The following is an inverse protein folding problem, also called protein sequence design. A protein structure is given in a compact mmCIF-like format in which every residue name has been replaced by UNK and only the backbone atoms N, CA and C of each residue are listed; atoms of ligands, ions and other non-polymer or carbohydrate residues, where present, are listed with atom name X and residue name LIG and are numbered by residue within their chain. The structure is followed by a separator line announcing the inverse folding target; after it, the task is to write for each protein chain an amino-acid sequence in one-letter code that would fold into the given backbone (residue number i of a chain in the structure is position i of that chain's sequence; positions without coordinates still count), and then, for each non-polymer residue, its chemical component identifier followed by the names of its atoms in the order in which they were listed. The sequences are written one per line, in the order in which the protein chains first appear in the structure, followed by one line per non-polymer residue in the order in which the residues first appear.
data_IF_563319502274
#
_entry.id   IF_563319502274
#
_cell.length_a   1.000
_cell.length_b   1.000
_cell.length_c   1.000
_cell.angle_alpha   90.00
_cell.angle_beta   90.00
_cell.angle_gamma   90.00
#
_symmetry.space_group_name_H-M   'P 1'
#
loop_
_entity.id
_entity.type
_entity.pdbx_description
1 polymer ?
#
# COMPACT_ATOMS: atom_id res chain seq x y z
N UNK A 1 1.31 -7.71 24.08
CA UNK A 1 0.02 -7.03 23.91
C UNK A 1 -1.18 -7.20 24.71
N UNK A 2 -1.62 -8.89 24.70
CA UNK A 2 -2.72 -9.37 25.66
C UNK A 2 -3.05 -8.56 26.85
N UNK A 3 -1.72 -8.85 27.97
CA UNK A 3 -1.67 -8.39 29.64
C UNK A 3 -1.96 -6.67 29.60
N UNK A 4 -1.47 -5.75 28.33
CA UNK A 4 -1.75 -4.61 28.33
C UNK A 4 -3.82 -4.13 27.34
N UNK A 5 -4.06 -5.44 27.05
CA UNK A 5 -5.55 -5.25 27.23
C UNK A 5 -6.30 -5.37 28.09
N UNK A 6 -5.52 -6.89 28.50
CA UNK A 6 -6.17 -6.90 29.94
C UNK A 6 -6.51 -5.96 30.78
N UNK A 7 -5.34 -5.33 31.59
CA UNK A 7 -5.24 -4.04 31.83
C UNK A 7 -5.65 -3.05 31.47
N UNK A 8 -6.47 -2.76 30.20
CA UNK A 8 -7.24 -1.63 30.01
C UNK A 8 -8.67 -1.75 30.05
N UNK A 9 -8.86 -2.85 29.93
CA UNK A 9 -10.25 -3.68 29.96
C UNK A 9 -10.44 -3.69 31.54
N UNK A 10 -9.83 -4.28 32.38
CA UNK A 10 -9.60 -3.96 33.67
C UNK A 10 -10.21 -2.07 34.60
N UNK A 11 -9.45 -1.51 33.75
CA UNK A 11 -9.41 -0.06 33.95
C UNK A 11 -10.37 0.87 33.56
N UNK A 12 -10.39 0.38 32.68
CA UNK A 12 -11.98 1.47 31.24
C UNK A 12 -10.96 2.24 30.58
N UNK A 13 -9.81 1.91 30.39
CA UNK A 13 -8.86 3.34 29.96
C UNK A 13 -9.52 3.12 28.24
N UNK A 14 -9.62 4.40 27.44
CA UNK A 14 -9.57 4.06 26.31
C UNK A 14 -8.30 3.64 25.27
N UNK A 15 -8.43 3.06 24.46
CA UNK A 15 -7.27 2.45 23.72
C UNK A 15 -7.27 2.46 22.35
N UNK A 16 -5.94 2.77 21.89
CA UNK A 16 -5.55 2.61 20.63
C UNK A 16 -5.13 1.74 19.91
N UNK A 17 -5.40 0.64 18.72
CA UNK A 17 -4.81 -0.96 18.63
C UNK A 17 -4.43 -0.24 17.08
N UNK A 18 -3.22 0.06 17.27
CA UNK A 18 -2.11 -0.12 15.96
C UNK A 18 -1.53 -1.59 15.59
N UNK A 19 -2.63 -2.07 14.28
CA UNK A 19 -2.23 -3.12 13.86
C UNK A 19 -1.82 -3.89 12.24
N UNK A 20 -0.65 -3.46 11.82
CA UNK A 20 -1.28 -4.07 10.37
C UNK A 20 -2.07 -5.93 10.23
N UNK A 21 -3.34 -5.55 10.38
CA UNK A 21 -4.81 -6.38 10.46
C UNK A 21 -4.31 -7.55 9.45
N UNK A 22 -3.74 -8.64 10.04
CA UNK A 22 -3.36 -9.97 8.88
C UNK A 22 -4.94 -10.69 7.96
N UNK A 23 -6.09 -10.40 8.55
CA UNK A 23 -7.07 -10.68 8.14
C UNK A 23 -8.21 -9.58 8.29
N UNK A 24 -9.75 -9.51 8.21
CA UNK A 24 -10.41 -8.94 8.35
C UNK A 24 -11.11 -9.18 9.65
N UNK A 25 -11.35 -10.56 9.31
CA UNK A 25 -11.96 -11.45 10.85
C UNK A 25 -11.09 -11.31 11.76
N UNK A 26 -10.33 -11.14 11.96
CA UNK A 26 -9.47 -10.82 13.36
C UNK A 26 -9.51 -9.38 13.56
N UNK A 27 -9.79 -8.14 12.59
CA UNK A 27 -10.36 -6.83 13.18
C UNK A 27 -11.71 -6.48 14.16
N UNK A 28 -12.74 -7.54 13.01
CA UNK A 28 -14.05 -7.53 13.24
C UNK A 28 -14.56 -8.71 14.51
N UNK A 29 -13.78 -9.20 15.07
CA UNK A 29 -13.67 -10.39 16.37
C UNK A 29 -13.28 -9.41 17.48
N UNK A 30 -12.18 -8.35 17.13
CA UNK A 30 -11.44 -7.53 17.91
C UNK A 30 -12.79 -6.51 18.76
N UNK A 31 -13.35 -6.25 17.67
CA UNK A 31 -14.24 -5.38 17.90
C UNK A 31 -15.39 -5.70 17.94
N UNK A 32 -16.08 -6.89 18.39
CA UNK A 32 -17.07 -7.54 18.75
C UNK A 32 -16.66 -7.53 20.25
N UNK A 33 -15.40 -8.31 20.73
CA UNK A 33 -14.81 -8.50 21.90
C UNK A 33 -15.03 -7.13 22.93
N UNK A 34 -14.75 -5.81 22.24
CA UNK A 34 -14.42 -4.91 22.85
C UNK A 34 -15.89 -4.17 22.78
N UNK A 35 -16.72 -4.32 22.09
CA UNK A 35 -18.28 -4.13 22.15
C UNK A 35 -18.61 -4.80 23.23
N UNK A 36 -18.40 -5.97 23.10
CA UNK A 36 -19.57 -6.97 24.70
C UNK A 36 -18.46 -6.15 26.18
N UNK A 37 -17.74 -6.28 26.32
CA UNK A 37 -17.09 -5.54 26.98
C UNK A 37 -17.73 -3.71 27.32
N UNK A 38 -18.46 -3.45 26.37
CA UNK A 38 -18.91 -2.06 26.86
C UNK A 38 -18.24 -0.86 26.42
N UNK A 39 -17.15 -0.88 25.05
CA UNK A 39 -15.93 0.08 24.82
C UNK A 39 -16.88 0.49 23.30
N UNK A 40 -17.09 1.61 23.27
CA UNK A 40 -17.47 2.55 21.87
C UNK A 40 -16.43 2.12 21.23
N UNK A 41 -16.60 1.31 20.08
CA UNK A 41 -16.01 1.45 19.11
C UNK A 41 -15.98 2.74 17.72
N UNK A 42 -14.10 2.83 17.85
CA UNK A 42 -14.04 3.67 16.48
C UNK A 42 -13.30 3.06 15.18
N UNK A 43 -13.25 2.98 14.30
CA UNK A 43 -12.78 2.79 12.69
C UNK A 43 -11.82 4.14 12.61
N UNK A 44 -10.44 3.96 12.81
CA UNK A 44 -9.89 5.15 12.21
C UNK A 44 -8.75 4.30 10.65
N UNK A 45 -9.47 4.84 9.47
CA UNK A 45 -9.01 4.14 7.76
C UNK A 45 -8.48 4.97 7.73
N UNK A 46 -6.78 4.25 7.30
CA UNK A 46 -6.10 5.33 6.64
C UNK A 46 -5.66 4.76 5.21
N UNK A 47 -6.37 5.99 4.65
CA UNK A 47 -6.20 5.93 2.74
C UNK A 47 -4.86 6.18 1.81
N UNK A 48 -4.53 5.47 1.11
CA UNK A 48 -3.05 5.70 0.34
C UNK A 48 -3.32 5.37 -0.91
N UNK A 49 -2.84 6.34 -2.11
CA UNK A 49 -2.79 5.93 -3.15
C UNK A 49 -1.65 4.61 -3.14
N UNK A 50 -2.23 3.82 -4.78
CA UNK A 50 -1.47 2.20 -4.91
C UNK A 50 -0.07 2.54 -5.04
N UNK A 51 -0.36 4.06 -5.88
CA UNK A 51 1.76 4.28 -6.26
C UNK A 51 2.26 4.72 -5.29
N UNK A 52 1.94 5.09 -4.21
CA UNK A 52 2.49 5.24 -2.91
C UNK A 52 2.83 3.97 -1.94
N UNK A 53 1.71 3.32 -1.95
CA UNK A 53 1.58 2.43 -1.21
C UNK A 53 2.49 1.10 -1.56
N UNK A 54 2.93 0.82 -3.28
CA UNK A 54 3.63 0.17 -3.47
C UNK A 54 5.16 0.83 -3.70
N UNK A 55 5.47 2.15 -3.53
CA UNK A 55 7.11 2.46 -3.65
C UNK A 55 7.20 2.80 -1.93
N UNK A 56 6.40 3.10 -1.07
CA UNK A 56 6.96 3.04 0.37
C UNK A 56 7.15 1.60 0.57
N UNK A 57 6.06 0.34 0.31
CA UNK A 57 6.69 -1.18 0.56
C UNK A 57 8.01 -1.34 -0.18
N UNK A 58 8.37 -1.04 -0.57
CA UNK A 58 9.56 -1.33 -1.78
C UNK A 58 10.49 -0.60 -1.16
N UNK A 59 10.46 0.49 -0.67
CA UNK A 59 11.46 1.61 -0.17
C UNK A 59 11.50 0.90 0.89
N UNK A 60 11.34 0.52 1.97
CA UNK A 60 11.45 -0.24 3.22
C UNK A 60 11.88 -1.76 2.99
N UNK A 61 11.46 -1.97 1.85
CA UNK A 61 11.97 -3.61 2.02
C UNK A 61 13.53 -3.30 1.47
N UNK A 62 13.42 -2.74 0.36
CA UNK A 62 15.16 -2.26 0.06
C UNK A 62 15.85 -1.96 1.18
N UNK A 63 15.16 -1.46 1.99
CA UNK A 63 16.07 -0.51 3.34
C UNK A 63 16.31 -1.87 4.28
N UNK A 64 15.43 -2.48 4.70
CA UNK A 64 15.54 -3.86 5.49
C UNK A 64 16.54 -4.59 5.21
N UNK A 65 16.20 -4.92 3.49
CA UNK A 65 17.26 -6.00 2.90
C UNK A 65 17.80 -5.67 1.91
N UNK A 66 19.26 -4.59 2.06
CA UNK A 66 19.60 -4.36 0.77
C UNK A 66 20.34 -5.35 0.13
N UNK A 67 20.74 -6.23 0.41
CA UNK A 67 21.55 -7.55 -0.59
C UNK A 67 20.62 -8.76 -0.96
N UNK A 68 18.91 -8.62 -0.73
CA UNK A 68 18.70 -9.47 -1.32
C UNK A 68 17.57 -9.08 -2.11
N UNK A 69 17.23 -10.05 -3.19
CA UNK A 69 16.61 -9.58 -3.95
C UNK A 69 14.82 -9.95 -3.51
N UNK A 70 14.12 -8.64 -3.44
CA UNK A 70 12.96 -8.56 -2.90
C UNK A 70 12.12 -9.80 -3.48
N UNK A 71 11.81 -10.27 -3.18
CA UNK A 71 10.88 -11.34 -3.98
C UNK A 71 9.97 -11.05 -4.73
N UNK A 72 10.04 -11.35 -5.90
CA UNK A 72 9.53 -10.07 -7.01
C UNK A 72 7.99 -9.68 -6.99
N UNK A 73 7.23 -10.83 -6.43
CA UNK A 73 5.75 -10.87 -6.68
C UNK A 73 5.22 -10.70 -5.26
N UNK A 74 5.60 -10.95 -4.56
CA UNK A 74 5.11 -11.18 -2.90
C UNK A 74 5.10 -9.78 -2.35
N UNK A 75 5.43 -8.68 -2.65
CA UNK A 75 5.28 -7.70 -2.35
C UNK A 75 4.46 -6.82 -3.20
N UNK A 76 3.86 -6.61 -4.28
CA UNK A 76 3.20 -6.23 -5.46
C UNK A 76 1.63 -6.97 -4.46
N UNK A 77 1.64 -8.51 -4.72
CA UNK A 77 0.78 -8.84 -3.64
C UNK A 77 -0.05 -8.63 -2.48
N UNK A 78 1.43 -8.70 -1.61
CA UNK A 78 1.06 -7.94 0.35
C UNK A 78 0.39 -6.66 -0.15
N UNK A 79 0.52 -6.01 -1.10
CA UNK A 79 0.17 -4.16 -0.95
C UNK A 79 -1.20 -4.37 -1.23
N UNK A 80 -1.04 -5.11 -2.43
CA UNK A 80 -3.39 -5.04 -3.10
C UNK A 80 -3.86 -6.13 -2.17
N UNK A 81 -3.77 -7.35 -0.95
CA UNK A 81 -3.96 -8.09 -0.14
C UNK A 81 -4.02 -7.02 1.10
N UNK A 82 -2.97 -6.35 1.68
CA UNK A 82 -3.56 -5.58 2.73
C UNK A 82 -4.63 -4.22 2.15
N UNK A 83 -4.95 -3.65 0.67
CA UNK A 83 -5.70 -2.81 0.21
C UNK A 83 -7.24 -3.75 0.29
N UNK A 84 -7.32 -5.04 0.01
CA UNK A 84 -8.40 -5.68 -0.24
C UNK A 84 -8.87 -6.21 1.15
N UNK A 85 -7.74 -6.49 2.22
CA UNK A 85 -8.34 -6.35 3.92
C UNK A 85 -8.97 -5.39 4.43
N UNK A 86 -8.55 -3.93 4.13
CA UNK A 86 -9.11 -2.68 4.73
C UNK A 86 -10.57 -2.51 3.99
N UNK A 87 -10.92 -3.05 2.75
CA UNK A 87 -12.33 -2.74 1.91
C UNK A 87 -12.65 -3.96 2.72
N UNK A 88 -12.61 -4.97 3.34
CA UNK A 88 -13.48 -6.35 3.51
C UNK A 88 -13.98 -5.95 5.17
N UNK A 89 -12.33 -5.35 5.83
CA UNK A 89 -12.96 -4.38 7.52
C UNK A 89 -14.27 -3.73 7.47
N UNK A 90 -13.80 -2.81 6.22
CA UNK A 90 -14.69 -1.51 6.34
C UNK A 90 -15.94 -2.67 5.79
N UNK A 91 -16.32 -3.28 5.12
CA UNK A 91 -17.83 -3.73 4.63
C UNK A 91 -18.18 -4.40 5.57
N UNK A 92 -17.32 -5.06 6.49
CA UNK A 92 -17.70 -5.88 7.67
C UNK A 92 -18.28 -5.05 8.71
N UNK A 93 -18.21 -4.24 9.45
CA UNK A 93 -18.46 -3.47 9.90
C UNK A 93 -20.06 -3.38 9.88
N UNK A 94 -20.38 -2.99 11.39
CA UNK A 94 -22.40 -2.27 11.67
C UNK A 94 -21.98 -1.04 11.38
N UNK A 95 -23.02 -0.64 10.98
CA UNK A 95 -23.34 0.70 10.37
C UNK A 95 -23.33 1.60 11.75
N UNK A 96 -23.60 1.49 12.98
CA UNK A 96 -23.45 2.23 14.31
C UNK A 96 -22.15 2.68 14.85
N UNK A 97 -20.77 1.91 13.81
CA UNK A 97 -19.59 1.86 14.21
C UNK A 97 -19.27 3.12 13.29
N UNK A 98 -18.62 4.12 14.40
CA UNK A 98 -18.17 4.93 14.18
C UNK A 98 -16.26 5.41 13.13
N UNK A 99 -16.77 5.74 12.46
CA UNK A 99 -15.76 5.69 11.28
C UNK A 99 -14.80 6.85 10.61
N UNK A 100 -13.33 6.93 10.79
CA UNK A 100 -13.04 8.23 10.63
C UNK A 100 -11.80 7.87 9.31
N UNK A 101 -12.42 8.48 8.04
CA UNK A 101 -11.05 8.10 7.04
C UNK A 101 -10.22 9.15 7.08
N UNK A 102 -9.02 8.88 6.67
CA UNK A 102 -7.18 9.67 6.97
C UNK A 102 -7.09 9.34 5.58
N UNK A 103 -6.96 10.37 4.81
CA UNK A 103 -5.55 10.29 3.61
C UNK A 103 -4.27 10.62 4.19
N UNK A 104 -2.97 10.36 3.11
CA UNK A 104 -1.78 10.24 3.96
C UNK A 104 -0.87 11.68 3.80
N UNK A 105 -2.26 12.29 3.34
CA UNK A 105 -1.56 13.97 3.49
C UNK A 105 -2.33 14.37 4.06
N UNK A 106 -3.24 13.86 5.34
CA UNK A 106 -3.95 14.26 6.38
C UNK A 106 -4.92 15.06 6.70
N UNK A 107 -6.03 14.86 5.24
CA UNK A 107 -7.08 15.38 5.26
C UNK A 107 -8.19 14.45 5.81
N UNK A 108 -9.13 14.80 7.04
CA UNK A 108 -9.89 14.18 7.44
C UNK A 108 -11.21 14.56 6.10
N UNK A 109 -11.36 13.01 5.89
CA UNK A 109 -13.01 12.76 5.16
C UNK A 109 -14.08 12.09 6.59
N UNK A 110 -14.80 12.95 6.49
CA UNK A 110 -15.79 12.20 7.17
C UNK A 110 -17.01 11.96 6.58
N UNK A 111 -16.95 10.45 7.14
CA UNK A 111 -17.91 9.48 6.46
C UNK A 111 -18.95 9.27 7.12
N UNK A 112 -20.44 9.39 7.18
CA UNK A 112 -21.30 8.54 6.97
C UNK A 112 -21.87 7.47 7.88
N UNK A 113 -21.47 6.68 6.80
CA UNK A 113 -21.83 5.22 6.46
C UNK A 113 -20.77 4.50 6.24
N UNK A 114 -20.91 3.34 6.15
CA UNK A 114 -19.82 2.13 6.03
C UNK A 114 -19.56 2.24 4.34
N UNK A 115 -20.70 2.44 3.49
CA UNK A 115 -20.41 2.82 2.39
C UNK A 115 -19.96 3.71 1.76
N UNK A 116 -20.02 4.88 2.79
CA UNK A 116 -19.21 6.20 2.22
C UNK A 116 -17.95 5.93 2.82
N UNK A 117 -17.09 5.28 3.46
CA UNK A 117 -15.97 4.89 4.24
C UNK A 117 -15.21 4.19 3.09
N UNK A 118 -16.24 3.06 2.25
CA UNK A 118 -15.59 1.88 1.05
C UNK A 118 -15.33 3.11 0.07
N UNK A 119 -16.80 4.03 -0.22
CA UNK A 119 -16.03 4.67 -1.90
C UNK A 119 -15.17 5.28 -1.52
N UNK A 120 -14.95 6.30 -0.30
CA UNK A 120 -14.15 6.82 0.04
C UNK A 120 -12.50 6.33 -0.34
N UNK A 121 -12.06 5.28 0.50
CA UNK A 121 -11.28 4.50 0.30
C UNK A 121 -10.90 4.36 -0.71
N UNK A 122 -11.40 3.67 -1.97
CA UNK A 122 -11.34 3.49 -3.48
C UNK A 122 -11.07 4.93 -3.93
N UNK A 123 -11.71 5.52 -3.63
CA UNK A 123 -11.61 7.06 -4.34
C UNK A 123 -10.03 7.66 -4.23
N UNK A 124 -9.86 7.77 -2.51
CA UNK A 124 -8.30 8.09 -2.26
C UNK A 124 -7.61 7.33 -3.04
N UNK A 125 -7.72 6.14 -3.09
CA UNK A 125 -6.54 4.89 -3.29
C UNK A 125 -6.03 5.03 -5.14
N UNK A 126 -7.27 5.14 -5.80
CA UNK A 126 -7.51 5.41 -6.98
C UNK A 126 -7.08 6.87 -7.81
N UNK A 127 -7.36 7.72 -6.89
CA UNK A 127 -6.95 9.44 -7.02
C UNK A 127 -5.71 9.51 -7.34
N UNK A 128 -5.07 10.66 -8.62
CA UNK A 128 -4.16 10.81 -8.90
C UNK A 128 -3.17 11.73 -8.11
N UNK A 129 -1.77 11.51 -7.82
CA UNK A 129 -0.39 11.83 -7.22
C UNK A 129 -0.90 13.56 -7.42
N UNK A 130 -0.59 14.37 -6.32
CA UNK A 130 -0.44 15.94 -6.74
C UNK A 130 1.04 16.29 -7.68
N UNK A 131 0.87 17.15 -8.13
CA UNK A 131 2.18 17.00 -8.56
C UNK A 131 3.14 17.39 -8.20
N UNK A 132 3.51 17.73 -6.53
CA UNK A 132 4.03 17.62 -5.86
C UNK A 132 4.88 16.30 -5.39
N UNK A 133 4.12 15.40 -5.00
CA UNK A 133 4.19 14.25 -4.74
C UNK A 133 4.21 13.43 -5.92
N UNK A 134 3.94 13.53 -7.25
CA UNK A 134 4.47 12.74 -7.96
C UNK A 134 6.05 13.42 -8.33
N UNK A 135 6.50 14.43 -8.54
CA UNK A 135 7.50 14.58 -8.67
C UNK A 135 8.41 14.02 -7.45
N UNK A 136 8.03 13.66 -6.16
CA UNK A 136 8.68 13.30 -5.04
C UNK A 136 8.73 11.81 -5.15
N UNK A 137 7.64 11.23 -5.82
CA UNK A 137 7.61 9.79 -6.15
C UNK A 137 8.42 9.20 -7.62
N UNK A 138 8.82 10.41 -8.66
CA UNK A 138 9.62 10.33 -9.37
C UNK A 138 10.93 10.12 -8.76
N UNK A 139 11.62 11.01 -7.93
CA UNK A 139 12.37 11.18 -7.22
C UNK A 139 13.18 9.99 -6.62
N UNK A 140 12.40 9.41 -5.61
CA UNK A 140 12.44 8.17 -5.11
C UNK A 140 12.74 7.24 -6.00
N UNK A 141 11.56 6.93 -6.97
CA UNK A 141 12.20 5.73 -7.75
C UNK A 141 13.16 5.65 -8.81
N UNK A 142 13.60 6.88 -8.78
CA UNK A 142 15.02 7.12 -9.64
C UNK A 142 16.16 6.78 -8.28
N UNK A 143 16.16 6.96 -7.12
CA UNK A 143 16.62 6.70 -6.28
C UNK A 143 17.42 5.34 -5.82
N UNK A 144 15.48 4.32 -6.02
CA UNK A 144 15.67 3.27 -5.88
C UNK A 144 16.38 2.56 -7.10
N UNK A 145 16.03 2.96 -8.00
CA UNK A 145 16.89 1.91 -9.35
C UNK A 145 18.61 2.33 -9.63
N UNK A 146 18.52 3.62 -9.13
CA UNK A 146 20.47 4.35 -9.33
C UNK A 146 21.24 3.47 -8.28
N UNK A 147 20.70 2.94 -7.11
CA UNK A 147 21.53 1.98 -6.37
C UNK A 147 22.23 0.57 -6.27
N UNK A 148 21.61 0.58 -8.10
CA UNK A 148 22.20 -0.82 -8.66
C UNK A 148 21.75 -2.19 -7.53
N UNK A 149 21.17 -1.59 -6.67
CA UNK A 149 20.29 -3.13 -5.59
C UNK A 149 19.33 -4.20 -7.12
N UNK A 150 19.46 -4.72 -5.96
CA UNK A 150 18.42 -5.80 -6.56
C UNK A 150 17.11 -5.59 -7.60
N UNK A 151 17.42 -6.25 -8.95
CA UNK A 151 16.18 -6.36 -9.63
C UNK A 151 15.09 -6.99 -9.38
N UNK A 152 13.93 -6.26 -9.14
CA UNK A 152 12.61 -7.32 -9.22
C UNK A 152 11.23 -7.00 -9.87
N UNK A 153 10.25 -7.55 -9.92
CA UNK A 153 8.94 -7.53 -10.66
C UNK A 153 8.41 -6.48 -10.13
N UNK A 154 8.65 -5.74 -8.61
CA UNK A 154 8.17 -5.26 -8.20
C UNK A 154 8.69 -4.03 -8.26
N UNK A 155 10.15 -3.77 -8.79
CA UNK A 155 10.97 -2.32 -9.54
C UNK A 155 10.57 -1.92 -10.52
N UNK A 156 9.85 -3.40 -11.52
CA UNK A 156 9.21 -3.21 -12.70
C UNK A 156 7.53 -2.57 -12.67
N UNK A 157 6.87 -3.25 -11.87
CA UNK A 157 5.56 -2.97 -11.44
C UNK A 157 5.58 -1.29 -10.57
N UNK A 158 6.76 -0.63 -10.27
CA UNK A 158 7.13 0.54 -9.84
C UNK A 158 7.08 1.46 -11.46
N UNK A 159 7.83 0.94 -12.21
CA UNK A 159 7.89 1.50 -13.78
C UNK A 159 6.55 1.84 -14.46
N UNK A 160 5.87 0.83 -14.40
CA UNK A 160 4.75 0.77 -15.03
C UNK A 160 3.58 1.56 -14.58
N UNK A 161 3.35 1.82 -12.84
CA UNK A 161 2.74 2.35 -12.41
C UNK A 161 3.52 4.02 -12.63
N UNK A 162 4.59 4.27 -12.56
CA UNK A 162 5.10 6.05 -13.15
C UNK A 162 4.56 6.19 -14.73
N UNK A 163 4.38 5.20 -15.73
CA UNK A 163 3.57 5.34 -16.63
C UNK A 163 2.52 5.54 -16.67
N UNK A 164 1.43 4.87 -15.97
CA UNK A 164 0.36 5.04 -16.13
C UNK A 164 -0.19 6.12 -15.15
N UNK A 165 0.07 5.99 -14.09
CA UNK A 165 -0.13 7.03 -13.13
C UNK A 165 -0.01 7.95 -12.18
N UNK A 166 1.58 8.14 -12.55
CA UNK A 166 2.25 9.37 -12.06
C UNK A 166 2.72 10.67 -12.72
N UNK A 167 3.13 9.97 -14.13
CA UNK A 167 4.04 10.76 -15.45
C UNK A 167 2.30 12.19 -15.63
N UNK A 168 1.38 11.22 -15.85
CA UNK A 168 -0.20 12.43 -16.43
C UNK A 168 -0.05 13.15 -15.53
N UNK A 169 0.28 13.61 -14.03
CA UNK A 169 -0.21 14.46 -13.42
C UNK A 169 1.20 14.92 -12.77
N UNK A 170 2.48 14.81 -13.85
CA UNK A 170 3.53 15.69 -12.94
C UNK A 170 3.18 17.38 -14.05
N UNK A 171 3.64 18.58 -12.99
CA UNK A 171 3.66 19.48 -13.98
C UNK A 171 4.31 19.78 -15.06
N UNK A 172 4.45 19.19 -16.29
CA UNK A 172 5.04 19.43 -17.51
C UNK A 172 3.93 19.30 -18.32
N UNK A 173 4.36 19.84 -19.38
CA UNK A 173 3.71 20.10 -20.81
C UNK A 173 3.40 18.61 -21.36
N UNK A 174 1.73 18.54 -21.60
CA UNK A 174 1.99 17.32 -22.45
C UNK A 174 3.01 16.37 -23.65
N UNK A 175 3.19 17.98 -24.68
CA UNK A 175 4.10 17.54 -25.66
C UNK A 175 5.43 18.01 -25.17
N UNK A 176 5.54 18.40 -23.76
CA UNK A 176 6.97 18.59 -23.50
C UNK A 176 8.14 17.61 -23.86
N UNK A 177 9.26 18.08 -24.36
CA UNK A 177 10.73 16.76 -24.46
C UNK A 177 11.08 16.62 -23.15
N UNK A 178 10.76 17.42 -22.68
CA UNK A 178 11.19 16.97 -20.75
C UNK A 178 9.95 15.11 -20.33
N UNK A 179 9.27 15.39 -20.61
CA UNK A 179 7.89 14.72 -20.44
C UNK A 179 8.56 13.37 -21.36
N UNK A 180 8.47 13.84 -22.75
CA UNK A 180 8.95 12.35 -23.52
C UNK A 180 10.12 12.04 -23.33
N UNK A 181 11.25 12.58 -22.81
CA UNK A 181 12.43 11.93 -22.14
C UNK A 181 12.54 11.22 -20.69
N UNK A 182 11.54 12.22 -19.64
CA UNK A 182 11.06 10.85 -18.50
C UNK A 182 10.87 9.62 -18.85
N UNK A 183 9.60 9.89 -20.18
CA UNK A 183 8.55 8.32 -20.75
C UNK A 183 10.00 7.43 -20.93
N UNK A 184 10.74 8.03 -22.02
CA UNK A 184 11.67 7.12 -22.99
C UNK A 184 13.30 6.63 -21.79
N UNK A 185 13.08 7.49 -20.85
CA UNK A 185 13.98 6.60 -19.91
C UNK A 185 13.39 5.28 -18.76
N UNK A 186 12.06 5.95 -18.42
CA UNK A 186 11.24 4.61 -18.03
C UNK A 186 10.89 3.67 -18.30
N UNK A 187 10.75 3.56 -19.90
CA UNK A 187 10.61 2.76 -20.60
C UNK A 187 11.77 1.80 -20.95
N UNK A 188 13.39 2.18 -21.05
CA UNK A 188 14.35 1.71 -21.25
C UNK A 188 14.43 0.96 -19.91
N UNK A 189 14.01 1.58 -18.72
CA UNK A 189 14.88 0.97 -17.66
C UNK A 189 14.00 -0.44 -18.06
N UNK A 190 13.04 -0.35 -17.77
CA UNK A 190 11.92 -1.59 -17.58
C UNK A 190 12.81 -2.14 -18.76
N UNK A 191 12.91 -2.26 -20.03
CA UNK A 191 13.46 -3.48 -21.04
C UNK A 191 14.88 -3.53 -20.57
N UNK A 192 15.92 -2.87 -19.67
CA UNK A 192 16.80 -3.70 -18.80
C UNK A 192 17.08 -4.50 -18.03
N UNK A 193 15.70 -3.90 -16.83
CA UNK A 193 15.02 -5.13 -16.14
C UNK A 193 14.56 -6.56 -16.98
N UNK A 194 13.53 -6.28 -17.64
CA UNK A 194 13.23 -7.55 -18.90
C UNK A 194 14.37 -8.71 -19.00
N UNK A 195 15.70 -7.54 -19.82
CA UNK A 195 16.67 -8.13 -20.26
C UNK A 195 17.25 -9.07 -19.16
N UNK A 196 17.14 -8.42 -18.19
CA UNK A 196 18.53 -8.63 -16.68
C UNK A 196 17.88 -10.03 -15.93
N UNK A 197 16.35 -10.31 -15.82
CA UNK A 197 15.94 -11.49 -15.48
C UNK A 197 16.15 -13.37 -16.00
N UNK A 198 16.91 -14.23 -15.45
CA UNK A 198 16.98 -14.98 -15.86
C UNK A 198 16.05 -15.76 -15.05
N UNK A 199 14.58 -16.69 -16.06
CA UNK A 199 13.99 -16.75 -15.90
C UNK A 199 14.53 -18.63 -14.79
N UNK A 200 14.54 -18.03 -13.39
CA UNK A 200 15.06 -19.19 -12.38
C UNK A 200 13.68 -19.85 -11.89
N UNK A 201 13.03 -20.43 -13.00
CA UNK A 201 12.11 -21.68 -12.23
C UNK A 201 12.99 -22.81 -11.09
N UNK A 202 12.26 -22.79 -9.67
CA UNK A 202 13.21 -24.07 -9.23
C UNK A 202 12.33 -25.04 -10.26
N UNK A 203 13.50 -26.19 -10.87
CA UNK A 203 13.04 -27.24 -11.25
C UNK A 203 12.12 -27.81 -10.24
N UNK A 204 11.13 -27.83 -9.99
CA UNK A 204 10.16 -29.08 -9.64
C UNK A 204 10.94 -30.20 -9.87
N UNK A 205 12.04 -30.98 -8.69
CA UNK A 205 12.13 -32.05 -8.62
C UNK A 205 10.53 -33.11 -9.14
N UNK A 206 11.05 -33.91 -10.46
CA UNK A 206 9.83 -35.26 -10.95
C UNK A 206 10.28 -35.96 -10.14
N UNK A 207 9.21 -36.35 -9.59
CA UNK A 207 8.83 -37.87 -8.73
C UNK A 207 9.55 -38.94 -9.26
N UNK A 208 10.66 -39.37 -9.23
CA UNK A 208 11.06 -40.65 -9.60
C UNK A 208 10.16 -42.42 -9.33
N UNK A 209 9.41 -42.50 -9.82
CA UNK A 209 8.91 -43.78 -9.63
C UNK A 209 9.93 -45.09 -9.66
#
# INVERSE_FOLDING_TARGET
MAAALAHAKKQRVSVVIEDSFRSAADVLSALDTFAKDGYKARVVAVAVSRAESLLAAYSRESRRNPDQAVADHSLVRSVETDMAVMDMVLTGLSEDTDIVLISADGRDYRVNSVREAVLGTRRIRDAPLSSRRAAAWISELRRLTGDGRSRSAALMELHRVALADVIPHLPLPANSAARAQLEARLRRGMSELERSEPLAYPEVPRPTR
#
